data_IF_033857047601
#
_entry.id   IF_033857047601
#
_cell.length_a   1.000
_cell.length_b   1.000
_cell.length_c   1.000
_cell.angle_alpha   90.00
_cell.angle_beta   90.00
_cell.angle_gamma   90.00
#
_symmetry.space_group_name_H-M   'P 1'
#
loop_
_entity.id
_entity.type
_entity.pdbx_description
1 polymer ?
#
# COMPACT_ATOMS: atom_id res chain seq x y z
N UNK A 1 6.56 13.16 19.20
CA UNK A 1 5.65 12.19 18.97
C UNK A 1 6.92 10.92 18.90
N UNK A 2 6.98 9.85 19.55
CA UNK A 2 7.34 8.37 19.24
C UNK A 2 6.03 7.87 17.67
N UNK A 3 7.00 7.38 16.59
CA UNK A 3 6.76 6.42 15.38
C UNK A 3 6.75 5.32 15.22
N UNK A 4 6.39 4.21 14.66
CA UNK A 4 6.72 2.80 14.37
C UNK A 4 6.41 2.49 13.06
N UNK A 5 7.18 1.94 12.21
CA UNK A 5 6.83 1.24 11.02
C UNK A 5 6.80 0.01 10.98
N UNK A 6 6.40 -0.73 10.77
CA UNK A 6 6.50 -2.46 10.49
C UNK A 6 6.14 -2.88 8.44
N UNK A 7 6.92 -2.64 8.42
CA UNK A 7 7.79 -3.18 6.34
C UNK A 7 7.84 -1.46 5.99
N UNK A 8 8.92 -0.72 6.66
CA UNK A 8 10.01 0.12 6.00
C UNK A 8 10.82 -0.14 4.73
N UNK A 9 9.42 0.08 3.90
CA UNK A 9 10.03 -0.53 2.31
C UNK A 9 9.55 0.59 1.87
N UNK A 10 9.03 0.96 0.79
CA UNK A 10 9.09 1.75 -0.39
C UNK A 10 7.77 2.79 -0.21
N UNK A 11 7.23 2.69 0.44
CA UNK A 11 6.02 3.65 1.51
C UNK A 11 6.51 3.95 2.95
N UNK A 12 6.88 3.05 3.58
CA UNK A 12 6.99 3.11 4.96
C UNK A 12 8.29 4.20 4.94
N UNK A 13 9.41 3.83 3.83
CA UNK A 13 10.68 5.28 3.74
C UNK A 13 9.81 6.95 3.91
N UNK A 14 9.42 6.80 3.25
CA UNK A 14 8.80 8.04 2.51
C UNK A 14 8.33 8.62 4.16
N UNK A 15 7.07 7.92 4.43
CA UNK A 15 6.22 8.48 5.54
C UNK A 15 7.40 8.56 6.59
N UNK A 16 8.62 7.83 7.03
CA UNK A 16 9.58 7.71 7.78
C UNK A 16 10.27 9.53 7.68
N UNK A 17 10.54 9.96 6.69
CA UNK A 17 10.89 10.69 6.34
C UNK A 17 9.83 12.14 6.55
N UNK A 18 8.62 12.16 5.80
CA UNK A 18 7.84 12.87 6.44
C UNK A 18 7.64 13.21 8.22
N UNK A 19 7.77 12.23 8.33
CA UNK A 19 7.88 12.07 10.29
C UNK A 19 9.11 12.78 10.80
N UNK A 20 10.05 12.35 10.47
CA UNK A 20 11.30 13.08 10.78
C UNK A 20 11.25 14.44 10.58
N UNK A 21 11.23 14.50 9.22
CA UNK A 21 10.70 16.30 8.63
C UNK A 21 10.40 17.41 9.56
N UNK A 22 8.70 16.05 10.59
CA UNK A 22 8.08 16.73 11.33
C UNK A 22 8.78 16.87 12.95
N UNK A 23 9.67 16.43 13.27
CA UNK A 23 10.73 16.46 14.11
C UNK A 23 9.71 15.32 14.96
N UNK A 24 9.04 14.22 14.81
CA UNK A 24 9.23 12.81 15.33
C UNK A 24 9.97 11.68 15.49
N UNK A 25 10.20 11.32 16.56
CA UNK A 25 11.37 10.26 16.50
C UNK A 25 10.50 9.23 15.86
N UNK A 26 11.19 7.95 14.82
CA UNK A 26 10.98 6.73 14.12
C UNK A 26 11.88 5.47 14.18
N UNK A 27 10.99 4.88 14.87
CA UNK A 27 11.75 3.75 14.80
C UNK A 27 10.70 2.49 13.94
N UNK A 28 11.95 1.81 13.00
CA UNK A 28 11.34 0.72 11.94
C UNK A 28 11.59 -0.66 12.55
N UNK A 29 10.61 -1.50 12.18
CA UNK A 29 10.96 -2.80 12.32
C UNK A 29 11.85 -3.43 11.39
N UNK A 30 12.61 -4.06 11.51
CA UNK A 30 13.64 -4.76 10.44
C UNK A 30 14.25 -6.04 11.20
N UNK A 31 14.22 -7.32 10.03
CA UNK A 31 14.60 -8.49 9.73
C UNK A 31 16.31 -8.73 10.14
N UNK A 32 16.91 -7.51 9.58
CA UNK A 32 18.57 -7.86 9.24
C UNK A 32 19.06 -6.57 9.92
N UNK A 33 20.35 -7.12 10.00
CA UNK A 33 21.42 -5.71 10.53
C UNK A 33 21.85 -4.91 9.22
N UNK A 34 21.88 -5.72 8.38
CA UNK A 34 22.34 -4.73 6.95
C UNK A 34 20.90 -3.67 6.99
N UNK A 35 19.56 -4.20 6.82
CA UNK A 35 18.93 -3.36 6.47
C UNK A 35 18.88 -1.96 8.01
N UNK A 36 18.95 -2.55 9.57
CA UNK A 36 19.46 -1.89 10.10
C UNK A 36 20.28 -0.49 9.93
N UNK A 37 21.40 -1.10 9.42
CA UNK A 37 22.43 0.14 9.12
C UNK A 37 21.73 0.90 8.71
N UNK A 38 20.82 0.84 7.00
CA UNK A 38 20.48 1.12 6.28
C UNK A 38 19.40 2.42 6.75
N UNK A 39 18.62 2.06 7.98
CA UNK A 39 17.96 2.90 8.59
C UNK A 39 18.44 3.48 9.55
N UNK A 40 19.30 3.48 10.19
CA UNK A 40 20.39 4.58 11.04
C UNK A 40 20.95 5.31 9.95
N UNK A 41 21.02 5.14 8.72
CA UNK A 41 21.71 6.27 7.80
C UNK A 41 20.44 7.01 7.51
N UNK A 42 19.38 6.73 7.65
CA UNK A 42 18.36 7.94 7.06
C UNK A 42 17.27 8.44 8.70
N UNK A 43 18.15 8.19 9.78
CA UNK A 43 17.83 8.66 10.77
C UNK A 43 16.81 8.09 11.61
N UNK A 44 16.25 6.98 11.47
CA UNK A 44 15.12 5.73 11.71
C UNK A 44 15.76 5.06 12.55
N UNK A 45 15.15 5.08 13.94
CA UNK A 45 15.90 3.66 14.86
C UNK A 45 14.94 2.06 14.59
N UNK A 46 16.16 1.13 14.09
CA UNK A 46 16.04 0.01 13.75
C UNK A 46 15.37 -0.64 15.08
N UNK A 47 14.39 -1.46 15.38
CA UNK A 47 14.04 -2.24 15.83
C UNK A 47 14.40 -4.06 15.29
N UNK A 48 15.41 -4.33 15.54
CA UNK A 48 15.28 -5.85 15.13
C UNK A 48 14.44 -7.01 15.89
N UNK A 49 13.38 -7.20 14.64
CA UNK A 49 12.37 -8.30 14.93
C UNK A 49 11.74 -8.73 13.41
N UNK A 50 10.82 -9.59 13.87
CA UNK A 50 10.46 -10.57 12.53
C UNK A 50 9.22 -10.93 12.76
N UNK A 51 7.80 -10.24 12.04
CA UNK A 51 6.61 -10.59 12.53
C UNK A 51 5.96 -12.34 12.16
N UNK A 52 7.10 -12.76 11.86
CA UNK A 52 6.85 -14.04 11.51
C UNK A 52 7.41 -15.45 12.79
N UNK A 53 7.89 -14.80 13.21
CA UNK A 53 8.77 -15.10 14.95
C UNK A 53 8.10 -14.13 16.31
N UNK A 54 7.22 -14.70 16.52
CA UNK A 54 6.75 -14.17 17.71
C UNK A 54 7.64 -13.78 19.08
N UNK A 55 8.57 -14.86 18.75
CA UNK A 55 9.71 -14.84 20.14
C UNK A 55 10.47 -13.39 19.92
N UNK A 56 10.15 -12.82 18.20
CA UNK A 56 11.30 -11.77 18.63
C UNK A 56 10.53 -10.40 18.74
N UNK A 57 8.85 -10.30 19.11
CA UNK A 57 8.11 -9.02 19.21
C UNK A 57 8.16 -8.25 20.45
N UNK A 58 8.92 -9.28 21.23
CA UNK A 58 8.96 -8.81 22.55
C UNK A 58 9.93 -7.65 22.95
N UNK A 59 10.72 -6.71 21.68
CA UNK A 59 11.21 -5.60 21.70
C UNK A 59 10.68 -4.75 21.08
N UNK A 60 9.45 -4.60 21.06
CA UNK A 60 8.65 -3.88 20.06
C UNK A 60 8.24 -2.54 21.24
N UNK A 61 8.82 -1.22 21.16
CA UNK A 61 8.62 -0.03 21.87
C UNK A 61 7.44 0.23 21.60
N UNK A 62 7.27 1.03 22.93
CA UNK A 62 5.40 1.51 23.38
C UNK A 62 5.83 2.88 22.38
N UNK A 63 4.98 3.55 21.45
CA UNK A 63 4.73 4.35 20.84
C UNK A 63 3.29 5.38 20.53
N UNK A 64 3.32 6.00 19.98
CA UNK A 64 2.13 7.19 20.10
C UNK A 64 1.31 6.54 18.59
N UNK A 65 2.30 6.44 17.52
CA UNK A 65 1.05 5.96 15.93
C UNK A 65 2.35 5.27 15.66
N UNK A 66 1.63 3.98 14.92
CA UNK A 66 1.91 3.07 14.43
C UNK A 66 1.81 2.43 12.92
N UNK A 67 2.54 2.75 11.73
CA UNK A 67 1.93 1.95 10.50
C UNK A 67 2.11 0.72 10.28
N UNK A 68 1.38 0.17 9.85
CA UNK A 68 1.45 -1.42 9.30
C UNK A 68 1.50 -1.49 7.95
N UNK A 69 2.67 -1.42 7.26
CA UNK A 69 3.03 -1.53 5.89
C UNK A 69 3.68 -2.91 5.34
N UNK A 70 3.45 -3.49 6.32
CA UNK A 70 4.57 -5.11 5.13
C UNK A 70 3.88 -5.23 4.25
N UNK A 71 4.94 -5.55 3.22
CA UNK A 71 4.58 -6.24 1.18
C UNK A 71 4.73 -7.88 1.87
N UNK A 72 4.32 -8.74 1.27
CA UNK A 72 4.89 -10.21 0.70
C UNK A 72 5.86 -9.84 0.15
N UNK A 73 7.12 -10.70 0.56
CA UNK A 73 8.24 -10.89 -0.34
C UNK A 73 7.59 -12.47 -1.43
N UNK A 74 7.39 -11.93 -2.83
CA UNK A 74 6.88 -13.24 -3.71
C UNK A 74 8.46 -14.18 -3.88
N UNK A 75 9.42 -13.74 -3.70
CA UNK A 75 10.77 -14.75 -3.26
C UNK A 75 10.77 -15.46 -2.12
N UNK A 76 10.10 -15.48 -1.31
CA UNK A 76 10.07 -16.28 -0.02
C UNK A 76 9.63 -17.72 -0.26
N UNK A 77 8.77 -17.90 -0.91
CA UNK A 77 8.28 -18.74 -1.05
C UNK A 77 7.38 -19.68 0.26
N UNK A 78 7.07 -18.33 0.80
CA UNK A 78 6.01 -18.68 1.67
C UNK A 78 4.52 -18.28 1.26
N UNK A 79 3.67 -18.50 1.30
CA UNK A 79 2.29 -18.25 0.90
C UNK A 79 1.88 -16.59 1.62
N UNK A 80 0.95 -15.58 0.71
CA UNK A 80 0.74 -14.28 1.49
C UNK A 80 0.24 -14.51 2.57
N UNK A 81 -0.86 -15.66 2.91
CA UNK A 81 -1.55 -15.40 4.57
C UNK A 81 -0.09 -15.44 5.57
N UNK A 82 0.64 -16.16 5.52
CA UNK A 82 1.91 -16.00 6.62
C UNK A 82 2.21 -14.81 6.64
N UNK A 83 2.34 -13.92 5.52
CA UNK A 83 2.97 -12.62 6.10
C UNK A 83 1.91 -11.43 6.43
N UNK A 84 0.59 -11.33 5.83
CA UNK A 84 -0.36 -10.65 5.71
C UNK A 84 -1.14 -10.88 7.34
N UNK A 85 -1.72 -12.29 7.41
CA UNK A 85 -2.78 -12.58 8.25
C UNK A 85 -1.76 -13.40 9.81
N UNK A 86 -1.02 -14.47 9.03
CA UNK A 86 0.42 -14.40 10.64
C UNK A 86 0.93 -13.60 11.16
N UNK A 87 1.48 -12.72 10.21
CA UNK A 87 2.22 -11.69 10.81
C UNK A 87 1.66 -11.01 11.54
N UNK A 88 0.36 -10.31 10.93
CA UNK A 88 -0.46 -9.19 11.79
C UNK A 88 -0.54 -9.85 12.73
N UNK A 89 -1.66 -10.73 13.07
CA UNK A 89 -1.84 -11.72 14.48
C UNK A 89 -0.46 -11.56 15.26
N UNK A 90 -0.01 -12.26 14.53
CA UNK A 90 1.81 -12.69 15.70
C UNK A 90 1.89 -11.17 16.43
N UNK A 91 2.19 -10.07 15.88
CA UNK A 91 2.33 -8.74 16.02
C UNK A 91 1.26 -7.82 16.92
N UNK A 92 0.33 -8.04 16.70
CA UNK A 92 -0.87 -7.45 17.61
C UNK A 92 -1.22 -8.62 18.98
N UNK A 93 -0.76 -9.98 19.13
CA UNK A 93 -0.58 -10.61 19.89
C UNK A 93 0.54 -10.69 21.36
N UNK A 94 1.86 -10.35 20.56
CA UNK A 94 3.06 -10.62 21.28
C UNK A 94 3.77 -9.23 21.52
N UNK A 95 3.03 -7.97 20.62
CA UNK A 95 3.53 -7.37 20.95
C UNK A 95 3.45 -6.30 22.04
N UNK A 96 4.07 -5.78 22.93
CA UNK A 96 3.83 -5.54 24.68
C UNK A 96 3.07 -4.51 24.93
N UNK A 97 2.96 -3.61 23.60
CA UNK A 97 2.47 -2.04 23.81
C UNK A 97 2.29 -1.69 22.00
N UNK A 98 1.00 -2.10 21.96
CA UNK A 98 -0.04 -1.86 21.10
C UNK A 98 -0.39 -0.07 21.53
N UNK A 99 -0.27 0.75 20.10
CA UNK A 99 -0.17 2.25 20.42
C UNK A 99 -1.66 2.73 20.43
N UNK A 100 -1.90 3.95 20.70
CA UNK A 100 -3.91 3.95 20.60
C UNK A 100 -4.17 4.20 19.26
N UNK A 101 -2.87 4.64 17.86
CA UNK A 101 -3.49 5.02 16.65
C UNK A 101 -2.81 3.75 15.92
N UNK A 102 -3.52 3.02 15.09
CA UNK A 102 -2.68 2.12 14.12
C UNK A 102 -3.41 1.99 12.80
N UNK A 103 -2.16 2.21 12.04
CA UNK A 103 -2.44 2.51 10.17
C UNK A 103 -2.08 0.90 9.74
N UNK A 104 -3.25 0.53 9.03
CA UNK A 104 -2.86 -0.44 8.43
C UNK A 104 -3.09 0.16 6.61
N UNK A 105 -1.87 0.07 5.97
CA UNK A 105 -2.05 -0.47 4.33
C UNK A 105 -2.25 -1.63 3.78
N UNK A 106 -3.84 -2.03 3.40
CA UNK A 106 -4.00 -2.92 2.40
C UNK A 106 -4.31 -2.47 1.11
N UNK A 107 -5.23 -2.83 0.69
CA UNK A 107 -5.10 -3.33 -0.68
C UNK A 107 -6.59 -3.61 -1.88
N UNK A 108 -7.01 -2.33 -2.55
CA UNK A 108 -8.00 -3.04 -3.30
C UNK A 108 -8.29 -4.35 -4.03
N UNK A 109 -7.25 -4.74 -4.06
CA UNK A 109 -7.43 -6.28 -4.80
C UNK A 109 -8.69 -7.46 -3.41
N UNK A 110 -8.64 -6.97 -2.58
CA UNK A 110 -9.66 -7.55 -1.32
C UNK A 110 -11.05 -7.69 -1.90
N UNK A 111 -11.42 -6.44 -3.02
CA UNK A 111 -12.70 -6.73 -3.80
C UNK A 111 -12.29 -7.66 -5.19
N UNK A 112 -13.37 -8.44 -5.00
CA UNK A 112 -13.62 -9.47 -6.35
C UNK A 112 -14.19 -8.92 -7.82
N UNK A 113 -14.86 -7.80 -7.32
CA UNK A 113 -15.72 -7.14 -9.00
C UNK A 113 -14.61 -7.15 -9.88
N UNK A 114 -14.98 -7.42 -11.44
CA UNK A 114 -14.53 -8.02 -12.37
C UNK A 114 -15.12 -7.04 -13.30
N UNK A 115 -16.15 -6.86 -13.61
CA UNK A 115 -16.80 -6.24 -14.91
C UNK A 115 -17.00 -5.01 -15.06
N UNK A 116 -15.80 -4.06 -14.54
CA UNK A 116 -15.76 -2.82 -14.36
C UNK A 116 -16.88 -1.54 -13.61
N UNK A 117 -17.38 -2.91 -13.14
CA UNK A 117 -18.20 -1.69 -11.79
C UNK A 117 -17.59 -1.10 -10.92
N UNK A 118 -18.70 0.20 -10.22
CA UNK A 118 -17.81 1.07 -9.34
C UNK A 118 -17.43 0.60 -8.10
N UNK A 119 -16.53 0.24 -7.08
CA UNK A 119 -16.07 -0.17 -5.84
C UNK A 119 -16.27 1.32 -5.06
N UNK A 120 -16.56 1.06 -3.79
CA UNK A 120 -15.94 1.84 -2.77
C UNK A 120 -16.16 0.84 -1.04
N UNK A 121 -15.74 1.87 -0.31
CA UNK A 121 -15.09 1.16 1.22
C UNK A 121 -16.51 0.06 1.59
N UNK A 122 -17.77 -0.42 1.51
CA UNK A 122 -19.12 -0.39 1.92
C UNK A 122 -19.00 -1.75 0.40
N UNK A 123 -18.45 -1.84 -0.49
CA UNK A 123 -18.73 -2.86 -1.11
C UNK A 123 -18.69 -4.14 -0.53
N UNK A 124 -18.79 -5.68 -0.48
CA UNK A 124 -18.21 -6.47 0.07
C UNK A 124 -16.91 -6.84 -0.05
N UNK A 125 -16.20 -7.39 0.56
CA UNK A 125 -14.98 -7.62 0.06
C UNK A 125 -15.14 -8.87 -0.02
N UNK A 126 -14.48 -9.85 -1.27
CA UNK A 126 -14.98 -10.98 -2.32
C UNK A 126 -13.43 -11.79 -3.01
N UNK A 127 -12.23 -10.91 -2.80
CA UNK A 127 -11.51 -11.02 -3.25
C UNK A 127 -11.00 -12.48 -4.22
N UNK A 128 -10.68 -12.17 -5.20
CA UNK A 128 -10.46 -13.55 -6.10
C UNK A 128 -8.85 -14.01 -6.29
N UNK A 129 -7.81 -13.52 -5.61
CA UNK A 129 -6.81 -14.07 -5.62
C UNK A 129 -6.36 -14.23 -4.18
N UNK A 130 -5.20 -15.43 -4.07
CA UNK A 130 -4.52 -15.43 -2.63
C UNK A 130 -4.10 -14.25 -1.77
N UNK A 131 -3.40 -13.09 -2.50
CA UNK A 131 -2.55 -12.21 -2.14
C UNK A 131 -4.13 -11.39 -1.27
N UNK A 132 -5.49 -11.02 -2.26
CA UNK A 132 -6.26 -10.26 -1.71
C UNK A 132 -7.24 -11.34 -0.68
N UNK A 133 -7.57 -12.48 -0.89
CA UNK A 133 -7.85 -12.87 0.54
C UNK A 133 -6.97 -13.15 1.01
N UNK A 134 -6.04 -13.12 1.62
CA UNK A 134 -5.00 -12.68 2.60
C UNK A 134 -4.96 -11.53 3.37
N UNK A 135 -5.34 -10.17 2.39
CA UNK A 135 -5.13 -9.15 2.62
C UNK A 135 -7.11 -8.73 3.66
N UNK A 136 -8.04 -9.32 3.04
CA UNK A 136 -9.09 -8.96 3.43
C UNK A 136 -9.53 -10.26 4.42
N UNK A 137 -8.79 -11.10 5.06
CA UNK A 137 -8.53 -11.70 6.41
C UNK A 137 -7.71 -10.93 6.96
N UNK A 138 -6.88 -10.43 7.04
CA UNK A 138 -6.18 -9.78 7.78
C UNK A 138 -6.49 -8.60 8.28
N UNK A 139 -7.35 -7.44 6.95
CA UNK A 139 -8.69 -6.37 7.76
C UNK A 139 -9.36 -6.88 8.77
N UNK A 140 -9.99 -8.48 8.49
CA UNK A 140 -10.95 -9.00 9.67
C UNK A 140 -10.36 -9.19 10.98
N UNK A 141 -9.16 -9.42 10.95
CA UNK A 141 -8.10 -10.11 12.31
C UNK A 141 -7.94 -8.32 12.71
N UNK A 142 -7.64 -7.38 11.75
CA UNK A 142 -7.19 -5.91 12.73
C UNK A 142 -8.34 -5.46 13.37
N UNK A 143 -9.37 -5.61 12.64
CA UNK A 143 -10.59 -4.68 13.18
C UNK A 143 -10.94 -5.64 14.72
N UNK A 144 -10.86 -6.72 14.49
CA UNK A 144 -11.41 -8.16 15.48
C UNK A 144 -9.77 -7.90 16.70
N UNK A 145 -8.93 -7.82 16.50
CA UNK A 145 -7.75 -8.00 17.42
C UNK A 145 -7.18 -6.60 18.05
N UNK A 146 -7.37 -5.71 17.16
CA UNK A 146 -6.39 -4.00 17.44
C UNK A 146 -7.93 -3.25 18.19
N UNK A 147 -8.93 -3.02 17.29
CA UNK A 147 -9.79 -2.45 17.08
C UNK A 147 -11.31 -2.52 18.81
N UNK A 148 -11.87 -3.88 18.44
CA UNK A 148 -13.46 -4.37 18.72
C UNK A 148 -12.85 -4.76 20.53
N UNK A 149 -11.53 -5.01 20.75
CA UNK A 149 -11.22 -5.18 21.99
C UNK A 149 -10.84 -3.62 23.34
N UNK A 150 -11.15 -2.46 22.36
CA UNK A 150 -10.50 -1.97 23.39
C UNK A 150 -11.34 -0.21 22.21
N UNK A 151 -12.23 -0.24 22.18
CA UNK A 151 -13.06 0.68 21.43
C UNK A 151 -12.95 1.94 22.09
N UNK A 152 -12.76 2.15 23.21
CA UNK A 152 -12.74 3.37 23.75
C UNK A 152 -11.63 4.54 23.57
N UNK A 153 -10.69 4.18 23.30
CA UNK A 153 -9.05 4.19 23.26
C UNK A 153 -8.08 4.08 22.03
N UNK A 154 -8.40 3.62 21.30
CA UNK A 154 -7.72 3.25 19.84
C UNK A 154 -8.55 3.63 18.73
N UNK A 155 -7.75 4.24 17.93
CA UNK A 155 -7.84 4.36 15.97
C UNK A 155 -7.47 3.47 15.34
N UNK A 156 -7.84 2.62 14.77
CA UNK A 156 -7.70 1.84 13.87
C UNK A 156 -8.49 2.67 12.25
N UNK A 157 -7.09 2.71 11.47
CA UNK A 157 -7.35 2.90 10.24
C UNK A 157 -6.42 1.82 9.10
N UNK A 158 -7.85 1.65 8.27
CA UNK A 158 -7.53 0.77 6.89
C UNK A 158 -7.24 1.57 5.86
N UNK A 159 -6.25 1.71 4.67
CA UNK A 159 -6.14 2.18 3.60
C UNK A 159 -5.81 1.18 2.42
N UNK A 160 -6.77 1.04 2.17
CA UNK A 160 -6.68 0.40 1.05
C UNK A 160 -6.02 0.34 -0.14
N UNK A 161 -4.99 0.59 -0.56
CA UNK A 161 -4.26 1.29 -2.11
C UNK A 161 -3.99 0.81 -3.16
N UNK A 162 -4.95 1.52 -4.09
CA UNK A 162 -4.49 1.08 -5.48
C UNK A 162 -3.17 0.48 -5.63
N UNK A 163 -2.86 0.16 -7.59
CA UNK A 163 -1.70 0.20 -7.53
C UNK A 163 -0.64 1.19 -7.19
N UNK A 164 0.65 1.84 -6.91
CA UNK A 164 0.92 2.20 -6.31
C UNK A 164 2.18 2.37 -7.36
N UNK A 165 2.39 3.54 -7.97
CA UNK A 165 2.89 3.94 -8.97
C UNK A 165 4.18 5.06 -8.14
N UNK A 166 5.16 5.50 -8.91
CA UNK A 166 6.23 6.47 -8.54
C UNK A 166 7.42 6.50 -8.68
N UNK A 167 8.74 7.18 -8.50
CA UNK A 167 9.87 7.25 -8.54
C UNK A 167 10.41 5.82 -8.53
N UNK A 168 11.42 5.49 -9.13
CA UNK A 168 11.63 3.81 -9.23
C UNK A 168 10.73 2.84 -9.07
N UNK A 169 9.44 2.98 -9.38
CA UNK A 169 8.82 2.18 -9.25
C UNK A 169 8.27 2.12 -10.84
N UNK A 170 8.51 2.18 -11.48
CA UNK A 170 8.37 1.88 -12.62
C UNK A 170 9.26 1.03 -13.73
N UNK A 171 10.39 1.05 -13.73
CA UNK A 171 11.99 0.24 -14.25
C UNK A 171 11.56 -0.59 -14.88
N UNK A 172 10.58 -1.62 -14.48
CA UNK A 172 10.42 -3.06 -15.29
C UNK A 172 9.58 -2.96 -16.30
N UNK A 173 8.30 -2.13 -15.76
CA UNK A 173 7.47 -1.48 -16.83
C UNK A 173 7.87 -0.83 -18.27
N UNK A 174 8.43 0.17 -17.95
CA UNK A 174 9.44 0.89 -18.68
C UNK A 174 10.02 -0.39 -19.95
N UNK A 175 10.74 -1.14 -19.20
CA UNK A 175 12.05 -1.94 -19.97
C UNK A 175 11.02 -2.92 -20.62
N UNK A 176 10.41 -3.48 -20.34
CA UNK A 176 9.21 -4.20 -20.64
C UNK A 176 8.57 -3.89 -22.31
N UNK A 177 8.28 -2.40 -22.16
CA UNK A 177 7.65 -1.70 -23.13
C UNK A 177 8.86 -1.42 -24.42
N UNK A 178 10.05 -1.40 -23.77
CA UNK A 178 11.34 -0.91 -24.77
C UNK A 178 11.61 -2.70 -25.44
N UNK A 179 11.46 -3.45 -24.83
CA UNK A 179 12.08 -4.68 -25.08
C UNK A 179 10.62 -5.37 -26.33
N UNK A 180 9.30 -5.00 -26.59
CA UNK A 180 8.02 -4.75 -26.85
C UNK A 180 7.77 -6.28 -26.16
N UNK A 181 8.18 -6.72 -25.07
CA UNK A 181 7.13 -7.37 -24.37
C UNK A 181 5.91 -7.08 -24.58
N UNK A 182 4.77 -8.42 -25.33
CA UNK A 182 3.64 -8.48 -25.15
C UNK A 182 2.83 -8.35 -23.54
N UNK A 183 1.75 -7.33 -23.27
CA UNK A 183 1.23 -7.52 -22.23
C UNK A 183 -0.38 -8.61 -22.35
N UNK A 184 -0.06 -9.22 -21.16
CA UNK A 184 -0.80 -10.49 -21.34
C UNK A 184 -1.94 -9.97 -20.24
N UNK A 185 -2.89 -9.10 -20.83
CA UNK A 185 -4.38 -8.22 -20.10
C UNK A 185 -5.19 -7.43 -21.02
N UNK A 186 -6.36 -7.48 -20.46
CA UNK A 186 -7.47 -6.89 -21.27
C UNK A 186 -6.96 -5.64 -22.01
N UNK A 187 -6.94 -4.86 -22.70
CA UNK A 187 -6.73 -3.57 -22.79
C UNK A 187 -7.01 -2.76 -22.76
N UNK A 188 -8.30 -3.17 -22.65
CA UNK A 188 -9.48 -2.18 -22.03
C UNK A 188 -10.45 -2.06 -20.58
N UNK A 189 -9.44 -3.39 -20.09
CA UNK A 189 -9.81 -3.23 -18.14
C UNK A 189 -9.21 -2.30 -18.12
N UNK A 190 -9.79 -1.79 -16.87
CA UNK A 190 -9.57 -1.42 -16.01
C UNK A 190 -8.48 -0.77 -15.07
N UNK A 191 -7.67 -0.17 -14.62
CA UNK A 191 -6.99 0.29 -13.89
C UNK A 191 -7.05 0.85 -12.47
N UNK A 192 -6.58 0.68 -11.60
CA UNK A 192 -6.82 2.08 -10.56
C UNK A 192 -5.22 1.99 -9.97
N UNK A 193 -5.18 3.22 -9.32
CA UNK A 193 -3.91 3.78 -9.27
C UNK A 193 -3.53 4.77 -8.17
N UNK A 194 -2.40 5.07 -7.65
CA UNK A 194 -2.53 5.98 -6.87
C UNK A 194 -0.50 6.21 -7.04
N UNK A 195 -0.31 7.63 -7.12
CA UNK A 195 1.02 7.80 -6.54
C UNK A 195 1.69 7.93 -5.34
N UNK A 196 2.97 7.82 -5.05
CA UNK A 196 3.18 7.08 -3.73
C UNK A 196 3.22 8.58 -2.71
N UNK A 197 3.60 9.57 -3.38
CA UNK A 197 3.39 10.78 -2.36
C UNK A 197 2.04 11.09 -1.74
N UNK A 198 1.01 10.69 -2.57
CA UNK A 198 -0.55 10.55 -2.15
C UNK A 198 -0.82 9.56 -1.51
N UNK A 199 -0.25 8.38 -1.31
CA UNK A 199 -1.03 7.73 -0.15
C UNK A 199 0.09 7.68 1.11
N UNK A 200 1.20 8.39 0.95
CA UNK A 200 1.85 9.26 2.09
C UNK A 200 1.20 10.30 2.59
N UNK A 201 0.52 11.28 2.14
CA UNK A 201 -0.11 12.19 2.35
C UNK A 201 -1.87 11.31 3.26
N UNK A 202 -1.91 10.31 2.59
CA UNK A 202 -3.41 9.94 3.09
C UNK A 202 -2.44 8.99 4.73
N UNK A 203 -1.53 8.43 4.95
CA UNK A 203 -0.98 8.19 5.96
C UNK A 203 -0.93 9.07 6.69
N UNK A 204 -0.55 10.62 6.53
CA UNK A 204 -0.66 11.71 7.04
C UNK A 204 -2.05 12.26 7.82
N UNK A 205 -2.44 11.83 7.02
CA UNK A 205 -4.09 12.65 7.25
C UNK A 205 -4.86 11.83 7.87
N UNK A 206 -4.77 10.12 7.93
CA UNK A 206 -5.02 9.14 8.87
C UNK A 206 -4.49 9.37 10.45
N UNK A 207 -3.63 10.17 10.12
CA UNK A 207 -3.21 10.26 11.90
C UNK A 207 -3.69 11.09 12.66
N UNK A 208 -4.20 12.01 11.73
CA UNK A 208 -5.85 13.27 12.65
C UNK A 208 -7.14 12.67 12.32
N UNK A 209 -7.50 11.72 12.00
CA UNK A 209 -8.69 11.03 11.82
C UNK A 209 -8.99 10.62 13.42
N UNK A 210 -10.45 11.22 13.52
CA UNK A 210 -11.05 11.34 14.90
C UNK A 210 -11.60 10.05 15.44
N UNK A 211 -12.14 9.34 13.78
CA UNK A 211 -13.11 8.14 14.32
C UNK A 211 -12.13 6.85 13.59
N UNK A 212 -12.48 5.61 14.09
CA UNK A 212 -11.83 3.92 13.27
C UNK A 212 -12.73 4.15 12.13
N UNK A 213 -11.85 4.35 10.65
CA UNK A 213 -12.78 3.79 9.37
C UNK A 213 -11.72 3.31 8.26
N UNK A 214 -11.95 2.76 7.28
CA UNK A 214 -11.59 2.27 5.80
C UNK A 214 -11.61 3.41 5.08
N UNK A 215 -10.27 3.48 3.95
CA UNK A 215 -10.36 4.16 3.38
C UNK A 215 -9.96 3.79 1.58
N UNK A 216 -10.58 4.25 0.52
CA UNK A 216 -9.69 3.30 -0.43
C UNK A 216 -9.10 4.57 -1.19
N UNK A 217 -7.66 4.64 -1.38
CA UNK A 217 -6.83 5.11 -1.58
C UNK A 217 -6.18 5.09 -2.80
N UNK A 218 -6.75 5.99 -4.09
CA UNK A 218 -6.60 5.87 -5.77
C UNK A 218 -6.93 7.26 -6.38
N UNK A 219 -6.00 7.33 -7.18
CA UNK A 219 -6.44 8.53 -7.72
C UNK A 219 -7.82 8.82 -8.17
N UNK A 220 -7.85 10.64 -8.42
CA UNK A 220 -9.27 10.94 -9.27
C UNK A 220 -10.21 9.72 -10.41
N UNK A 221 -9.45 9.69 -11.40
CA UNK A 221 -9.70 8.76 -12.53
C UNK A 221 -9.18 7.17 -12.73
N UNK A 222 -10.14 6.31 -12.50
CA UNK A 222 -9.61 5.14 -13.42
C UNK A 222 -9.49 4.93 -14.63
N UNK A 223 -8.78 4.18 -14.95
CA UNK A 223 -7.87 4.23 -16.12
C UNK A 223 -7.90 3.09 -16.93
N UNK A 224 -7.53 3.38 -18.64
CA UNK A 224 -7.98 1.68 -19.25
C UNK A 224 -6.48 1.12 -19.06
N UNK A 225 -6.43 0.15 -19.48
CA UNK A 225 -4.35 -0.45 -19.65
C UNK A 225 -4.37 -0.55 -21.00
N UNK A 226 -4.82 0.08 -22.03
CA UNK A 226 -4.22 0.54 -23.32
C UNK A 226 -3.81 2.25 -22.92
N UNK A 227 -4.67 2.80 -22.34
CA UNK A 227 -4.44 4.23 -22.19
C UNK A 227 -3.12 4.33 -21.23
N UNK A 228 -3.02 4.17 -20.32
CA UNK A 228 -1.83 3.60 -19.21
C UNK A 228 -0.63 3.47 -20.17
N UNK A 229 -0.65 2.21 -20.85
CA UNK A 229 0.91 1.88 -21.27
C UNK A 229 1.22 2.30 -22.38
N UNK A 230 0.15 3.08 -22.98
CA UNK A 230 0.33 4.40 -24.12
C UNK A 230 0.93 5.00 -23.77
N UNK A 231 0.56 5.86 -22.70
CA UNK A 231 0.89 7.22 -22.24
C UNK A 231 2.28 6.79 -21.48
N UNK A 232 2.78 5.68 -20.81
CA UNK A 232 3.92 5.50 -20.38
C UNK A 232 5.12 5.14 -21.37
N UNK A 233 4.73 4.82 -22.74
CA UNK A 233 5.16 4.19 -23.67
C UNK A 233 5.67 6.19 -24.50
N UNK A 234 4.81 6.93 -24.54
CA UNK A 234 5.12 8.18 -24.34
C UNK A 234 6.22 8.91 -24.23
N UNK A 235 5.96 9.05 -22.95
CA UNK A 235 6.99 9.65 -21.77
C UNK A 235 8.21 8.95 -21.88
N UNK A 236 8.56 7.68 -22.21
CA UNK A 236 9.47 7.21 -22.22
C UNK A 236 10.36 7.22 -23.45
N UNK A 237 9.82 7.22 -24.81
CA UNK A 237 9.82 7.14 -25.87
C UNK A 237 10.19 5.29 -26.21
N UNK A 238 9.19 4.75 -25.61
CA UNK A 238 9.24 3.73 -25.76
C UNK A 238 8.43 3.54 -27.01
N UNK A 239 8.67 2.10 -27.93
CA UNK A 239 7.46 1.60 -28.80
C UNK A 239 6.03 1.59 -28.57
N UNK A 240 5.13 1.92 -29.14
CA UNK A 240 3.73 1.65 -28.77
C UNK A 240 3.55 0.05 -28.07
N UNK A 241 2.76 -0.29 -26.65
CA UNK A 241 2.63 -1.16 -26.22
C UNK A 241 1.72 -2.15 -27.22
N UNK A 242 1.87 -3.73 -26.90
CA UNK A 242 1.96 -4.54 -27.92
C UNK A 242 0.54 -5.26 -26.65
N UNK A 243 -0.16 -5.79 -27.37
CA UNK A 243 -1.48 -6.28 -26.29
C UNK A 243 -1.44 -7.84 -26.93
N UNK A 244 -1.65 -9.03 -26.06
CA UNK A 244 -1.82 -10.17 -26.74
C UNK A 244 -3.08 -10.18 -27.74
N UNK A 245 -3.07 -10.79 -28.50
CA UNK A 245 -4.38 -10.89 -29.24
C UNK A 245 -5.31 -12.18 -28.89
N UNK A 246 -4.59 -13.14 -28.18
CA UNK A 246 -5.21 -14.47 -27.47
C UNK A 246 -6.46 -14.16 -26.39
N UNK A 247 -7.25 -12.84 -26.55
CA UNK A 247 -8.35 -12.59 -26.17
C UNK A 247 -8.77 -13.06 -24.87
N UNK A 248 -7.99 -14.29 -24.11
CA UNK A 248 -8.68 -14.86 -22.97
C UNK A 248 -7.82 -13.84 -21.26
N UNK A 249 -8.06 -12.87 -21.24
CA UNK A 249 -8.51 -11.74 -20.07
C UNK A 249 -9.47 -11.11 -20.91
N UNK A 250 -10.76 -11.67 -20.08
CA UNK A 250 -12.17 -10.94 -20.21
C UNK A 250 -12.25 -10.18 -18.74
N UNK A 251 -11.78 -9.95 -17.81
CA UNK A 251 -11.52 -9.41 -16.85
C UNK A 251 -11.76 -7.75 -17.28
N UNK A 252 -12.52 -7.19 -16.75
CA UNK A 252 -12.79 -6.00 -16.99
C UNK A 252 -11.78 -4.82 -15.61
N UNK A 253 -12.10 -5.32 -14.57
CA UNK A 253 -11.15 -4.96 -13.76
C UNK A 253 -12.69 -4.66 -12.92
N UNK A 254 -12.11 -3.24 -12.50
CA UNK A 254 -13.05 -1.90 -11.58
C UNK A 254 -12.99 -0.77 -11.47
N UNK A 255 -13.63 -0.13 -10.97
CA UNK A 255 -13.31 0.97 -11.07
C UNK A 255 -13.63 1.56 -9.61
N UNK A 256 -12.31 1.94 -8.49
CA UNK A 256 -12.33 2.49 -7.18
C UNK A 256 -12.64 3.70 -7.45
N UNK A 257 -13.54 3.91 -6.25
CA UNK A 257 -13.75 5.70 -5.84
C UNK A 257 -13.24 6.16 -4.51
N UNK A 258 -12.17 7.20 -4.38
CA UNK A 258 -11.95 7.77 -3.46
C UNK A 258 -13.08 8.81 -2.58
N UNK A 259 -14.11 8.84 -3.34
CA UNK A 259 -14.97 10.08 -2.37
C UNK A 259 -14.58 10.25 -1.08
N UNK A 260 -14.82 8.82 0.16
CA UNK A 260 -14.33 8.73 0.94
C UNK A 260 -13.26 9.43 1.62
N UNK A 261 -12.40 9.30 0.98
CA UNK A 261 -10.52 9.68 1.20
C UNK A 261 -10.54 11.22 1.05
N UNK A 262 -11.77 12.04 0.30
CA UNK A 262 -11.01 13.05 0.02
C UNK A 262 -12.55 14.09 0.67
N UNK A 263 -13.21 13.51 0.99
CA UNK A 263 -14.72 14.40 1.72
C UNK A 263 -14.76 13.55 3.18
N UNK A 264 -14.19 13.02 4.02
CA UNK A 264 -14.11 12.36 4.72
C UNK A 264 -12.63 12.62 5.43
N UNK A 265 -11.59 12.26 5.18
CA UNK A 265 -10.31 12.14 5.85
C UNK A 265 -9.75 13.47 5.28
N UNK A 266 -9.80 13.95 4.04
CA UNK A 266 -9.42 15.55 3.95
C UNK A 266 -8.34 15.36 2.99
N UNK A 267 -7.97 14.16 2.33
CA UNK A 267 -6.70 14.12 1.85
C UNK A 267 -7.03 15.25 0.49
N UNK A 268 -5.56 15.88 0.08
CA UNK A 268 -6.07 16.60 -1.45
C UNK A 268 -4.76 15.73 -1.69
N UNK A 269 -5.17 15.29 -3.23
CA UNK A 269 -3.78 14.32 -4.00
C UNK A 269 -3.31 15.50 -4.61
N UNK A 270 -2.11 15.19 -4.90
CA UNK A 270 -0.89 16.00 -5.17
C UNK A 270 -0.96 15.59 -6.80
N UNK A 271 -0.89 14.57 -7.38
CA UNK A 271 -1.53 13.82 -8.43
C UNK A 271 -2.81 13.42 -8.32
N UNK A 272 -3.84 13.68 -9.23
CA UNK A 272 -4.93 13.78 -9.40
C UNK A 272 -5.51 12.80 -10.03
N UNK A 273 -4.64 12.64 -11.22
CA UNK A 273 -4.46 11.95 -12.31
C UNK A 273 -3.11 11.05 -13.08
N UNK A 274 -2.99 10.11 -13.44
CA UNK A 274 -2.05 9.80 -13.98
C UNK A 274 -0.92 10.90 -14.92
N UNK A 275 -2.03 11.71 -15.60
CA UNK A 275 -1.45 13.05 -16.13
C UNK A 275 -0.21 13.99 -15.63
N UNK A 276 -0.77 13.91 -14.37
CA UNK A 276 -0.48 14.71 -13.19
C UNK A 276 1.23 13.52 -12.77
N UNK A 277 0.37 12.64 -12.36
CA UNK A 277 1.92 11.73 -11.66
C UNK A 277 2.41 11.24 -12.39
N UNK A 278 2.73 10.66 -13.20
CA UNK A 278 3.29 9.83 -14.72
C UNK A 278 4.77 10.33 -15.13
N UNK A 279 4.68 11.92 -15.59
CA UNK A 279 5.65 13.07 -15.66
C UNK A 279 6.87 13.27 -14.38
N UNK A 280 6.22 12.75 -13.10
CA UNK A 280 7.07 13.17 -11.68
C UNK A 280 7.81 11.45 -11.69
N UNK A 281 7.14 10.30 -11.98
CA UNK A 281 7.12 9.34 -11.27
C UNK A 281 8.27 8.70 -12.26
N UNK A 282 8.66 9.47 -13.74
CA UNK A 282 9.46 8.95 -14.93
C UNK A 282 10.95 9.52 -14.33
N UNK A 283 10.60 11.13 -14.16
CA UNK A 283 11.80 12.18 -14.02
C UNK A 283 12.59 12.32 -12.90
N UNK A 284 12.11 12.33 -11.78
CA UNK A 284 12.51 11.35 -10.43
C UNK A 284 13.69 10.50 -10.33
N UNK A 285 13.46 9.54 -10.94
CA UNK A 285 14.15 8.22 -11.24
C UNK A 285 15.95 8.69 -11.82
N UNK A 286 15.54 9.81 -12.29
CA UNK A 286 17.54 10.31 -12.91
C UNK A 286 17.91 11.31 -12.11
#
# INVERSE_FOLDING_TARGET
>A
MRKLIVGCGYVGRRVAKEWLDQGHEVSAVTRSAENANTLRSLGIEPVIADITRPETLAVIPAVDTLLYAVSHDRSSGQPPRATYVEGLNNFLKYSPNLPDRMILISTTSVYGVDDGSEVDEDTPTAAATASGQANAEAETDFWRGYWRNHQESRIGIVLRSAGIYGPGRLLRRVSSLQNQEPISANPDGWLNLVHVDDLVQSVLQAELAKEPDTYLVCDDRPIQRREYYTKLAELTGAPPPVFHADGQETSQGKRCSNRRLIETLGVKLRYPTIDDGLPHAIHSTT
#
